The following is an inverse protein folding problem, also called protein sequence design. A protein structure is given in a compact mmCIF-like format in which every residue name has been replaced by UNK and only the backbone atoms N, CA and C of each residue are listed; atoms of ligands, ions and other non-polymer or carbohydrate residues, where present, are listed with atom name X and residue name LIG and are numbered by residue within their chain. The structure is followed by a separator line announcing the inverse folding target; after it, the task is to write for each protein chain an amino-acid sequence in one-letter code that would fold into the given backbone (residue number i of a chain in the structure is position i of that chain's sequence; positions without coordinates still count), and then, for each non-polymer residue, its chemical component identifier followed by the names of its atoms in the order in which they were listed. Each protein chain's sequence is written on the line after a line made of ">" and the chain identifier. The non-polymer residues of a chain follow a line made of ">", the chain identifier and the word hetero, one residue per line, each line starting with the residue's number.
data_IF_875056709784
#
_entry.id   IF_875056709784
#
_cell.length_a   1.000
_cell.length_b   1.000
_cell.length_c   1.000
_cell.angle_alpha   90.00
_cell.angle_beta   90.00
_cell.angle_gamma   90.00
#
_symmetry.space_group_name_H-M   'P 1'
#
loop_
_entity.id
_entity.type
_entity.pdbx_description
1 polymer ?
#
# COMPACT_ATOMS: atom_id res chain seq x y z
N UNK A 1 2.96 6.66 75.66
CA UNK A 1 3.10 5.90 75.10
C UNK A 1 2.33 5.28 74.06
N UNK A 2 1.34 4.89 74.87
CA UNK A 2 -0.11 4.18 74.09
C UNK A 2 -1.01 4.91 72.77
N UNK A 3 -1.30 5.90 73.21
CA UNK A 3 -1.32 6.84 72.44
C UNK A 3 -0.26 7.33 71.31
N UNK A 4 1.24 7.41 71.43
CA UNK A 4 1.63 7.83 70.16
C UNK A 4 2.00 6.35 69.45
N UNK A 5 1.81 5.30 69.85
CA UNK A 5 1.42 3.83 69.13
C UNK A 5 0.40 4.11 68.10
N UNK A 6 -0.75 4.44 68.66
CA UNK A 6 -2.27 4.37 68.28
C UNK A 6 -1.96 5.23 67.00
N UNK A 7 -1.20 6.65 67.14
CA UNK A 7 -1.15 7.66 66.21
C UNK A 7 -0.34 6.97 65.02
N UNK A 8 0.73 6.20 65.58
CA UNK A 8 0.97 5.35 64.27
C UNK A 8 1.08 4.90 63.54
N UNK A 9 -0.04 3.67 64.14
CA UNK A 9 -0.83 2.80 63.65
C UNK A 9 -1.47 3.43 62.54
N UNK A 10 -2.21 4.58 62.87
CA UNK A 10 -3.50 5.02 62.01
C UNK A 10 -2.78 5.81 60.81
N UNK A 11 -1.61 6.64 60.97
CA UNK A 11 -0.26 7.01 59.99
C UNK A 11 0.05 5.88 59.11
N UNK A 12 0.26 4.58 59.54
CA UNK A 12 0.54 3.54 59.03
C UNK A 12 -0.48 2.86 57.91
N UNK A 13 -2.01 2.82 58.50
CA UNK A 13 -3.14 2.24 58.05
C UNK A 13 -3.48 3.44 57.12
N UNK A 14 -2.94 4.93 56.83
CA UNK A 14 -3.96 5.56 55.83
C UNK A 14 -2.50 5.50 55.07
N UNK A 15 -0.93 5.32 55.11
CA UNK A 15 -0.41 5.64 54.44
C UNK A 15 -0.78 3.75 53.33
N UNK A 16 -0.90 2.79 53.80
CA UNK A 16 -1.15 2.13 53.37
C UNK A 16 -2.27 1.93 52.46
N UNK A 17 -3.26 2.56 52.56
CA UNK A 17 -4.41 2.60 51.87
C UNK A 17 -4.55 3.41 50.91
N UNK A 18 -3.90 4.63 51.10
CA UNK A 18 -3.43 5.44 49.89
C UNK A 18 -2.55 4.73 48.86
N UNK A 19 -1.36 4.02 49.10
CA UNK A 19 -0.40 3.43 48.71
C UNK A 19 -1.28 2.29 47.72
N UNK A 20 -2.54 1.56 48.21
CA UNK A 20 -3.23 0.72 47.63
C UNK A 20 -4.14 1.09 46.56
N UNK A 21 -4.65 2.51 46.64
CA UNK A 21 -5.84 3.15 45.62
C UNK A 21 -4.11 3.28 44.53
N UNK A 22 -3.18 3.87 44.89
CA UNK A 22 -2.00 3.86 43.51
C UNK A 22 -1.86 2.65 43.24
N UNK A 23 -1.81 1.93 43.63
CA UNK A 23 -1.13 0.14 43.36
C UNK A 23 -2.41 -0.41 41.94
N UNK A 24 -3.88 0.43 42.68
CA UNK A 24 -4.96 -0.05 41.27
C UNK A 24 -4.87 1.05 40.17
N UNK A 25 -4.88 2.43 40.28
CA UNK A 25 -4.17 2.87 39.62
C UNK A 25 -3.33 2.49 38.47
N UNK A 26 -2.15 1.81 38.93
CA UNK A 26 -1.02 1.78 38.41
C UNK A 26 -1.65 0.31 37.37
N UNK A 27 -2.09 -0.68 38.03
CA UNK A 27 -2.72 -2.00 37.34
C UNK A 27 -4.03 -1.94 36.39
N UNK A 28 -4.76 -0.87 36.19
CA UNK A 28 -5.74 -0.26 35.24
C UNK A 28 -4.91 0.01 34.19
N UNK A 29 -3.89 1.17 34.46
CA UNK A 29 -3.28 1.68 33.34
C UNK A 29 -2.52 0.95 32.96
N UNK A 30 -1.81 0.24 33.30
CA UNK A 30 -1.04 -1.13 32.57
C UNK A 30 -2.36 -2.32 31.81
N UNK A 31 -3.11 -2.36 32.73
CA UNK A 31 -4.27 -3.23 31.76
C UNK A 31 -4.92 -2.37 30.58
N UNK A 32 -4.80 -0.75 30.68
CA UNK A 32 -5.41 -0.26 29.40
C UNK A 32 -3.82 -0.16 28.01
N UNK A 33 -3.17 0.03 28.36
CA UNK A 33 -2.10 -0.26 27.77
C UNK A 33 -1.45 -1.41 27.29
N UNK A 34 -1.87 -2.78 28.23
CA UNK A 34 -1.63 -3.69 27.42
C UNK A 34 -2.72 -3.88 26.30
N UNK A 35 -4.09 -3.74 26.73
CA UNK A 35 -5.44 -3.74 26.02
C UNK A 35 -5.61 -3.20 24.15
N UNK A 36 -4.47 -1.64 24.49
CA UNK A 36 -4.67 -0.78 23.46
C UNK A 36 -3.31 -1.35 22.46
N UNK A 37 -2.14 -1.97 23.46
CA UNK A 37 -0.97 -2.66 22.61
C UNK A 37 -1.63 -3.88 21.91
N UNK A 38 -1.83 -4.50 22.43
CA UNK A 38 -2.74 -5.99 21.92
C UNK A 38 -3.84 -5.46 20.46
N UNK A 39 -4.68 -4.33 20.96
CA UNK A 39 -5.77 -4.45 19.78
C UNK A 39 -4.22 -3.73 18.62
N UNK A 40 -3.75 -2.88 18.85
CA UNK A 40 -2.82 -2.18 17.57
C UNK A 40 -2.20 -3.24 17.07
N UNK A 41 -1.93 -4.40 17.43
CA UNK A 41 -1.15 -5.45 17.19
C UNK A 41 -1.73 -6.66 16.23
N UNK A 42 -3.35 -6.22 16.41
CA UNK A 42 -4.60 -7.41 15.12
C UNK A 42 -4.54 -6.52 14.89
N UNK A 43 -4.97 -5.18 14.62
CA UNK A 43 -4.89 -4.21 13.43
C UNK A 43 -4.47 -4.59 12.64
N UNK A 44 -2.65 -4.28 12.94
CA UNK A 44 -1.37 -4.32 12.12
C UNK A 44 -1.66 -6.03 11.16
N UNK A 45 -1.67 -6.45 11.96
CA UNK A 45 -1.85 -8.20 11.41
C UNK A 45 -3.20 -7.96 10.07
N UNK A 46 -3.57 -7.71 10.79
CA UNK A 46 -4.79 -7.71 9.58
C UNK A 46 -5.00 -6.97 8.46
N UNK A 47 -4.44 -5.76 9.05
CA UNK A 47 -4.37 -4.55 7.48
C UNK A 47 -3.10 -5.43 6.39
N UNK A 48 -2.10 -5.69 7.17
CA UNK A 48 -0.71 -6.70 6.30
C UNK A 48 -1.47 -8.22 5.94
N UNK A 49 -2.48 -8.97 6.61
CA UNK A 49 -3.09 -10.29 5.59
C UNK A 49 -3.61 -9.20 4.27
N UNK A 50 -4.60 -8.19 5.08
CA UNK A 50 -5.67 -7.86 3.42
C UNK A 50 -4.88 -7.18 2.45
N UNK A 51 -3.78 -6.48 2.63
CA UNK A 51 -2.65 -5.73 1.87
C UNK A 51 -2.20 -7.15 0.98
N UNK A 52 -1.77 -8.09 1.58
CA UNK A 52 -0.93 -9.19 1.37
C UNK A 52 -2.47 -9.77 0.11
N UNK A 53 -2.84 -9.92 0.09
CA UNK A 53 -4.03 -10.59 -0.65
C UNK A 53 -4.70 -9.93 -1.77
N UNK A 54 -4.72 -8.45 -1.85
CA UNK A 54 -5.01 -7.30 -2.65
C UNK A 54 -3.52 -7.71 -3.27
N UNK A 55 -2.17 -7.52 -2.90
CA UNK A 55 -1.27 -7.94 -3.73
C UNK A 55 -0.98 -8.85 -4.35
N UNK A 56 -1.16 -9.92 -4.29
CA UNK A 56 -1.57 -11.31 -4.56
C UNK A 56 -2.40 -11.16 -5.88
N UNK A 57 -4.09 -10.53 -5.92
CA UNK A 57 -4.69 -10.58 -6.53
C UNK A 57 -4.17 -9.44 -7.98
N UNK A 58 -3.82 -8.56 -7.73
CA UNK A 58 -3.33 -7.75 -8.59
C UNK A 58 -2.41 -7.95 -9.44
N UNK A 59 -1.35 -8.81 -8.68
CA UNK A 59 0.36 -9.73 -9.27
C UNK A 59 -0.22 -10.39 -10.28
N UNK A 60 -1.15 -11.13 -9.56
CA UNK A 60 -1.98 -12.21 -11.18
C UNK A 60 -2.71 -11.88 -12.17
N UNK A 61 -3.50 -10.61 -11.31
CA UNK A 61 -4.35 -9.76 -13.17
C UNK A 61 -2.79 -9.14 -14.37
N UNK A 62 -1.89 -8.71 -13.32
CA UNK A 62 -0.77 -8.24 -14.23
C UNK A 62 0.12 -8.41 -14.97
N UNK A 63 0.20 -9.66 -14.07
CA UNK A 63 1.46 -10.36 -14.62
C UNK A 63 0.36 -11.53 -15.77
N UNK A 64 -0.78 -12.17 -15.70
CA UNK A 64 -1.06 -13.16 -16.03
C UNK A 64 -0.38 -14.67 -15.64
N UNK A 65 0.36 -14.23 -14.74
CA UNK A 65 0.83 -15.81 -13.97
C UNK A 65 0.31 -16.51 -13.04
N UNK A 66 0.43 -17.57 -13.47
CA UNK A 66 -0.06 -18.96 -13.11
C UNK A 66 0.82 -19.62 -12.10
N UNK A 67 1.97 -19.20 -12.19
CA UNK A 67 3.75 -20.16 -11.76
C UNK A 67 3.93 -19.08 -10.12
N UNK A 68 3.91 -18.25 -10.50
CA UNK A 68 4.13 -17.14 -9.48
C UNK A 68 3.09 -16.38 -8.47
N UNK A 69 3.45 -15.61 -7.74
CA UNK A 69 2.64 -14.63 -6.79
C UNK A 69 3.62 -13.68 -6.28
N UNK A 70 3.58 -12.26 -5.71
CA UNK A 70 4.06 -11.19 -5.00
C UNK A 70 3.67 -11.59 -3.76
N UNK A 71 4.34 -11.20 -3.00
CA UNK A 71 3.76 -10.92 -1.25
C UNK A 71 4.64 -9.80 -1.06
N UNK A 72 3.86 -9.21 0.55
CA UNK A 72 4.96 -8.23 1.35
C UNK A 72 5.62 -8.93 2.23
N UNK A 73 7.14 -8.92 2.33
CA UNK A 73 7.22 -9.58 3.94
C UNK A 73 7.27 -8.91 4.95
N UNK A 74 8.04 -9.17 6.51
CA UNK A 74 7.71 -8.87 7.67
C UNK A 74 8.55 -7.39 7.64
N UNK A 75 9.89 -7.10 6.54
CA UNK A 75 10.83 -6.68 6.29
C UNK A 75 10.18 -5.20 5.23
N UNK A 76 8.52 -5.33 5.37
CA UNK A 76 7.86 -4.56 4.29
C UNK A 76 8.37 -4.50 2.98
N UNK A 77 9.35 -5.31 2.55
CA UNK A 77 9.71 -5.85 1.14
C UNK A 77 8.91 -6.36 0.11
N UNK A 78 8.52 -6.27 -0.99
CA UNK A 78 7.79 -7.18 -2.10
C UNK A 78 8.92 -8.38 -2.30
N UNK A 79 8.34 -9.64 -2.50
CA UNK A 79 9.58 -10.57 -2.89
C UNK A 79 8.28 -11.31 -4.16
N UNK A 80 8.75 -12.35 -4.33
CA UNK A 80 8.14 -13.13 -5.31
C UNK A 80 8.24 -14.64 -5.49
N UNK A 81 7.33 -15.36 -5.35
CA UNK A 81 7.32 -16.95 -5.29
C UNK A 81 6.92 -17.69 -5.94
N UNK A 82 7.87 -18.59 -6.39
CA UNK A 82 6.85 -19.88 -6.96
C UNK A 82 5.91 -20.56 -6.26
N UNK A 83 5.01 -20.76 -7.50
CA UNK A 83 3.43 -21.09 -6.80
C UNK A 83 3.77 -23.02 -6.76
N UNK A 84 4.52 -23.42 -5.34
CA UNK A 84 4.49 -24.91 -5.69
C UNK A 84 3.21 -25.92 -5.61
N UNK A 85 3.42 -26.65 -7.02
CA UNK A 85 2.45 -27.66 -7.06
C UNK A 85 2.24 -28.83 -6.28
N UNK A 86 2.48 -28.54 -4.72
CA UNK A 86 2.91 -29.72 -3.89
C UNK A 86 1.50 -30.14 -3.19
N UNK A 87 1.53 -31.54 -3.30
CA UNK A 87 0.62 -32.15 -2.81
C UNK A 87 0.29 -32.06 -1.50
N UNK A 88 -0.39 -30.94 -1.24
CA UNK A 88 -1.02 -30.42 0.26
C UNK A 88 -1.36 -29.63 1.00
N UNK A 89 -1.46 -28.42 0.22
CA UNK A 89 -2.03 -27.37 0.08
C UNK A 89 -1.12 -25.89 1.39
N UNK A 90 -0.13 -26.44 1.30
CA UNK A 90 0.76 -25.25 2.19
C UNK A 90 2.03 -24.95 0.77
N UNK A 91 1.75 -23.40 0.51
CA UNK A 91 2.69 -23.28 -0.83
C UNK A 91 4.05 -22.68 0.11
N UNK A 92 4.72 -23.08 0.07
CA UNK A 92 6.06 -22.74 0.44
C UNK A 92 6.50 -22.70 -0.46
N UNK A 93 6.95 -21.53 -1.24
CA UNK A 93 6.89 -21.21 -2.32
C UNK A 93 8.45 -21.01 -2.40
N UNK A 94 9.26 -21.10 -3.36
CA UNK A 94 10.75 -20.82 -3.40
C UNK A 94 10.61 -19.26 -4.21
N UNK A 95 11.17 -18.78 -3.44
CA UNK A 95 11.68 -17.37 -3.33
C UNK A 95 12.45 -16.86 -4.94
N UNK A 96 12.14 -16.15 -5.72
CA UNK A 96 12.84 -15.61 -6.80
C UNK A 96 13.61 -14.76 -6.45
N UNK A 97 14.77 -15.01 -6.39
CA UNK A 97 16.29 -14.22 -6.30
C UNK A 97 16.56 -13.43 -6.43
N UNK A 98 16.85 -13.33 -8.35
CA UNK A 98 16.68 -12.34 -9.38
C UNK A 98 15.55 -12.36 -10.23
N UNK A 99 15.50 -10.52 -10.39
CA UNK A 99 14.76 -10.53 -10.63
C UNK A 99 14.84 -9.38 -11.77
N UNK A 100 14.76 -9.60 -13.18
CA UNK A 100 14.87 -8.93 -14.02
C UNK A 100 14.45 -6.86 -13.93
N UNK A 101 14.99 -5.77 -14.39
CA UNK A 101 14.44 -4.43 -14.03
C UNK A 101 13.31 -4.58 -14.32
N UNK A 102 12.61 -5.01 -15.36
CA UNK A 102 11.41 -4.70 -15.71
C UNK A 102 10.55 -5.30 -15.08
N UNK A 103 10.74 -6.77 -14.19
CA UNK A 103 10.10 -7.18 -12.94
C UNK A 103 9.69 -6.50 -11.95
N UNK A 104 10.55 -5.91 -11.09
CA UNK A 104 10.94 -5.04 -10.40
C UNK A 104 10.32 -3.70 -10.33
N UNK A 105 10.42 -2.73 -11.65
CA UNK A 105 9.45 -1.99 -11.80
C UNK A 105 7.87 -2.51 -11.92
N UNK A 106 7.75 -3.77 -12.26
CA UNK A 106 6.30 -3.95 -12.23
C UNK A 106 5.70 -4.75 -11.03
N UNK A 107 6.16 -4.63 -10.53
CA UNK A 107 6.07 -5.24 -8.61
C UNK A 107 6.04 -4.30 -7.96
N UNK A 108 7.09 -2.85 -8.33
CA UNK A 108 6.91 -2.23 -7.41
C UNK A 108 5.87 -1.19 -8.08
N UNK A 109 5.16 -1.18 -8.93
CA UNK A 109 3.99 -0.93 -9.65
C UNK A 109 2.61 -1.46 -9.02
N UNK A 110 2.40 -2.90 -9.19
CA UNK A 110 1.99 -3.79 -8.21
C UNK A 110 1.28 -3.35 -6.80
N UNK A 111 2.66 -3.10 -6.20
CA UNK A 111 2.51 -2.84 -4.86
C UNK A 111 2.06 -1.42 -5.12
N UNK A 112 2.30 -0.34 -5.42
CA UNK A 112 1.48 1.07 -5.20
C UNK A 112 0.14 0.97 -5.55
N UNK A 113 -0.48 0.20 -6.48
CA UNK A 113 -1.94 0.20 -6.81
C UNK A 113 -2.49 -0.21 -5.79
N UNK A 114 -1.78 -1.13 -5.60
CA UNK A 114 -2.37 -2.61 -4.18
C UNK A 114 -2.49 -1.64 -2.82
N UNK A 115 -1.52 -0.75 -2.99
CA UNK A 115 -1.73 0.13 -1.45
C UNK A 115 -3.51 1.23 -1.99
N UNK A 116 -3.11 2.07 -3.20
CA UNK A 116 -4.61 3.00 -3.09
C UNK A 116 -5.60 2.00 -3.40
N UNK A 117 -6.11 0.41 -4.20
CA UNK A 117 -6.86 -0.18 -3.74
C UNK A 117 -7.09 -0.72 -2.05
N UNK A 118 -6.31 -0.43 -1.65
CA UNK A 118 -6.42 -1.43 0.29
C UNK A 118 -6.91 0.28 1.03
N UNK A 119 -6.23 1.40 0.35
CA UNK A 119 -6.95 2.67 0.95
C UNK A 119 -8.23 2.85 0.45
N UNK A 120 -8.74 2.28 -0.78
CA UNK A 120 -10.05 3.20 -1.00
C UNK A 120 -11.06 1.59 -0.09
N UNK A 121 -10.42 0.42 -0.10
CA UNK A 121 -11.41 -0.75 0.68
C UNK A 121 -11.47 -0.38 2.32
N UNK A 122 -10.48 0.23 2.57
CA UNK A 122 -10.46 0.52 3.93
C UNK A 122 -12.09 1.92 4.33
N UNK A 123 -11.61 2.71 3.46
CA UNK A 123 -12.32 4.11 3.03
C UNK A 123 -13.81 3.19 3.25
N UNK A 124 -13.87 2.64 2.43
CA UNK A 124 -15.76 2.23 2.29
C UNK A 124 -16.12 1.04 3.55
N UNK A 125 -14.88 0.81 4.07
CA UNK A 125 -15.49 0.09 5.69
C UNK A 125 -16.36 1.12 6.73
N UNK A 126 -15.41 2.34 6.83
CA UNK A 126 -15.91 3.36 7.73
C UNK A 126 -17.02 4.17 7.46
N UNK A 127 -17.95 4.41 6.42
CA UNK A 127 -19.01 5.14 6.15
C UNK A 127 -18.87 6.35 6.37
N UNK A 128 -17.74 6.84 5.88
CA UNK A 128 -17.50 8.70 5.88
C UNK A 128 -17.60 9.01 4.55
N UNK A 129 -18.95 9.34 4.18
CA UNK A 129 -19.54 9.82 2.91
C UNK A 129 -18.23 11.65 2.53
N UNK A 130 -18.12 11.80 3.43
CA UNK A 130 -17.26 13.51 3.17
C UNK A 130 -15.46 13.25 2.91
N UNK A 131 -15.04 11.83 3.65
CA UNK A 131 -13.63 11.28 2.93
C UNK A 131 -13.47 10.89 1.58
N UNK A 132 -13.91 11.60 0.32
CA UNK A 132 -13.41 11.31 -0.53
C UNK A 132 -12.11 11.71 -1.16
N UNK A 133 -10.81 10.60 -0.56
CA UNK A 133 -9.65 11.34 -0.80
C UNK A 133 -9.45 10.75 -2.59
N UNK A 134 -10.32 11.49 -3.28
CA UNK A 134 -10.09 11.40 -4.70
C UNK A 134 -8.15 12.08 -5.02
N UNK A 135 -7.59 11.01 -4.81
CA UNK A 135 -6.59 11.45 -5.28
C UNK A 135 -5.62 11.17 -6.39
N UNK A 136 -5.33 12.14 -7.64
CA UNK A 136 -4.79 11.66 -9.08
C UNK A 136 -3.60 11.00 -8.60
N UNK A 137 -3.52 9.58 -9.37
CA UNK A 137 -2.38 8.73 -9.76
C UNK A 137 -1.73 9.42 -10.76
N UNK A 138 -0.50 9.75 -10.16
CA UNK A 138 0.60 10.60 -11.44
C UNK A 138 1.66 9.69 -10.95
N UNK A 139 1.84 9.28 -12.48
CA UNK A 139 2.70 8.17 -13.07
C UNK A 139 4.14 8.86 -14.06
N UNK A 140 5.22 8.98 -13.61
CA UNK A 140 6.41 9.48 -14.16
C UNK A 140 7.10 7.78 -15.39
N UNK A 141 7.19 8.27 -16.48
CA UNK A 141 7.68 7.04 -17.23
C UNK A 141 7.33 5.77 -17.03
N UNK A 142 6.18 5.00 -16.08
CA UNK A 142 6.21 4.10 -15.28
C UNK A 142 6.36 2.61 -16.65
N UNK A 143 6.34 2.79 -17.41
CA UNK A 143 6.98 1.84 -18.48
C UNK A 143 7.97 1.54 -19.36
N UNK A 144 8.70 2.34 -19.01
CA UNK A 144 9.91 2.85 -19.47
C UNK A 144 11.23 1.51 -19.55
N UNK A 145 10.81 0.25 -18.30
CA UNK A 145 11.34 -0.74 -18.42
C UNK A 145 10.80 -2.04 -18.73
N UNK A 146 9.47 -2.14 -19.09
CA UNK A 146 8.75 -2.90 -19.37
C UNK A 146 8.73 -3.43 -20.63
N UNK A 147 8.30 -4.66 -20.95
CA UNK A 147 8.49 -4.85 -22.12
C UNK A 147 6.93 -5.00 -22.89
N UNK A 148 6.93 -4.33 -24.45
CA UNK A 148 5.48 -3.98 -25.16
C UNK A 148 4.21 -4.84 -24.25
N UNK A 149 4.35 -6.80 -24.42
CA UNK A 149 3.38 -7.11 -23.88
C UNK A 149 2.54 -6.67 -22.40
N UNK A 150 4.21 -6.52 -21.32
CA UNK A 150 3.09 -6.33 -19.99
C UNK A 150 2.71 -4.81 -20.36
N UNK A 151 3.31 -3.93 -20.63
CA UNK A 151 2.91 -1.95 -21.43
C UNK A 151 1.46 -2.55 -21.27
N UNK A 152 0.91 -3.35 -22.40
CA UNK A 152 -0.86 -3.32 -22.54
C UNK A 152 -1.42 -4.37 -21.49
N UNK A 153 -1.08 -5.01 -20.59
CA UNK A 153 -1.59 -5.36 -19.83
C UNK A 153 -2.03 -4.49 -18.08
N UNK A 154 -0.57 -3.97 -18.03
CA UNK A 154 -0.50 -2.45 -16.84
C UNK A 154 -1.51 -1.73 -17.71
N UNK A 155 -1.56 -1.21 -18.32
CA UNK A 155 -2.09 0.10 -19.35
C UNK A 155 -3.88 -0.10 -19.02
N UNK A 156 -4.61 -1.20 -19.39
CA UNK A 156 -5.80 -1.40 -19.01
C UNK A 156 -6.30 -1.75 -17.66
N UNK A 157 -5.88 -1.56 -16.58
CA UNK A 157 -5.80 -1.95 -14.94
C UNK A 157 -5.50 -0.60 -14.47
N UNK A 158 -5.13 0.37 -15.03
CA UNK A 158 -5.08 1.92 -14.70
C UNK A 158 -6.29 2.81 -14.50
N UNK A 159 -7.33 2.70 -15.03
CA UNK A 159 -8.21 3.01 -14.88
C UNK A 159 -9.03 2.67 -13.55
N UNK A 160 -8.70 0.95 -13.41
CA UNK A 160 -9.22 0.94 -12.21
C UNK A 160 -8.94 1.40 -10.86
N UNK A 161 -7.69 1.67 -10.49
CA UNK A 161 -6.93 2.18 -9.35
C UNK A 161 -7.29 3.28 -8.65
N UNK A 162 -7.53 4.65 -9.85
CA UNK A 162 -8.04 5.78 -9.62
C UNK A 162 -8.72 6.80 -10.32
N UNK A 163 -9.82 7.61 -10.14
CA UNK A 163 -10.53 8.34 -10.78
C UNK A 163 -9.76 9.39 -11.67
N UNK A 164 -8.95 9.59 -11.69
CA UNK A 164 -8.13 10.77 -12.37
C UNK A 164 -6.94 9.99 -12.17
N UNK A 165 -6.40 9.74 -13.57
CA UNK A 165 -4.94 9.31 -13.92
C UNK A 165 -3.90 9.88 -14.85
N UNK A 166 -2.82 10.40 -14.83
CA UNK A 166 -2.01 11.75 -15.19
C UNK A 166 -0.66 10.91 -15.44
N UNK A 167 -0.48 10.62 -16.76
CA UNK A 167 1.05 9.91 -17.15
C UNK A 167 1.42 10.60 -17.99
N UNK A 168 2.66 10.43 -17.53
CA UNK A 168 4.52 11.09 -18.54
C UNK A 168 5.03 9.58 -18.81
N UNK A 169 4.82 9.85 -20.31
CA UNK A 169 5.48 8.81 -21.22
C UNK A 169 6.60 9.03 -22.35
N UNK A 170 6.94 8.32 -22.65
CA UNK A 170 7.56 8.32 -24.77
C UNK A 170 6.48 7.63 -25.39
N UNK A 171 6.52 8.51 -26.44
CA UNK A 171 5.95 7.91 -27.43
C UNK A 171 5.63 6.40 -28.02
N UNK A 172 7.54 6.20 -28.13
CA UNK A 172 7.30 4.24 -28.00
C UNK A 172 5.91 3.72 -27.10
N UNK A 173 6.67 3.91 -25.87
CA UNK A 173 5.13 3.57 -24.45
C UNK A 173 3.59 3.92 -24.55
N UNK A 174 3.66 4.84 -25.04
CA UNK A 174 1.86 5.43 -25.66
C UNK A 174 1.74 4.37 -26.71
N UNK A 175 2.16 4.30 -27.83
CA UNK A 175 1.76 3.20 -29.03
C UNK A 175 1.97 1.67 -28.24
N UNK A 176 2.60 1.73 -27.37
CA UNK A 176 2.25 -0.13 -26.48
C UNK A 176 1.49 -0.13 -25.88
N UNK A 177 0.91 1.21 -25.02
CA UNK A 177 0.34 1.05 -24.20
C UNK A 177 -1.16 1.02 -24.82
N UNK A 178 -1.86 1.51 -25.34
CA UNK A 178 -3.04 1.40 -26.34
C UNK A 178 -4.33 2.03 -25.29
N UNK A 179 -3.58 3.19 -24.47
CA UNK A 179 -4.00 4.32 -23.73
C UNK A 179 -5.15 5.24 -24.34
N UNK A 180 -4.69 4.87 -25.80
CA UNK A 180 -5.40 6.12 -27.16
C UNK A 180 -6.79 5.41 -26.72
N UNK A 181 -7.24 4.09 -26.92
CA UNK A 181 -8.65 3.67 -27.27
C UNK A 181 -9.29 4.22 -25.73
N UNK A 182 -8.94 4.80 -25.23
CA UNK A 182 -9.71 5.54 -23.57
C UNK A 182 -8.94 6.46 -23.08
N UNK A 183 -8.27 7.37 -23.77
CA UNK A 183 -8.09 8.61 -23.01
C UNK A 183 -8.74 9.55 -23.95
N UNK A 184 -9.37 10.36 -23.92
CA UNK A 184 -10.11 11.29 -24.66
C UNK A 184 -8.86 12.22 -25.92
N UNK A 185 -8.89 12.77 -27.27
CA UNK A 185 -7.74 13.56 -27.70
C UNK A 185 -7.55 14.93 -26.54
N UNK A 186 -8.81 15.41 -26.35
CA UNK A 186 -8.90 16.89 -25.14
C UNK A 186 -7.91 16.74 -24.19
N UNK A 187 -7.30 15.28 -23.77
CA UNK A 187 -6.82 15.13 -22.56
C UNK A 187 -4.79 14.53 -22.79
N UNK A 188 -4.69 14.64 -24.59
CA UNK A 188 -3.92 14.16 -24.70
C UNK A 188 -2.63 15.55 -24.90
N UNK A 189 -1.82 15.71 -23.97
CA UNK A 189 -0.43 16.61 -24.35
C UNK A 189 0.93 16.13 -24.53
N UNK A 190 1.39 16.98 -25.68
CA UNK A 190 2.66 16.75 -25.75
C UNK A 190 3.62 17.91 -25.22
N UNK A 191 4.93 17.33 -24.47
CA UNK A 191 5.95 17.74 -24.05
C UNK A 191 6.62 18.29 -25.24
N UNK A 192 6.77 19.54 -25.87
CA UNK A 192 7.67 19.86 -26.59
C UNK A 192 9.36 20.80 -26.16
N UNK A 193 10.72 20.66 -26.85
CA UNK A 193 11.62 21.27 -26.70
C UNK A 193 12.41 20.95 -27.70
N UNK A 194 12.94 22.89 -28.41
CA UNK A 194 14.19 22.50 -29.09
C UNK A 194 14.98 22.51 -28.32
N UNK A 195 15.72 21.65 -29.58
CA UNK A 195 17.13 21.74 -28.85
C UNK A 195 17.74 22.46 -28.10
N UNK A 196 17.59 23.96 -28.77
CA UNK A 196 18.13 25.33 -28.43
C UNK A 196 17.73 26.48 -26.82
N UNK A 197 16.68 25.46 -26.58
CA UNK A 197 16.03 26.33 -26.21
C UNK A 197 15.76 25.58 -24.77
N UNK A 198 15.97 26.90 -23.37
CA UNK A 198 15.85 26.48 -22.16
C UNK A 198 14.73 25.52 -21.45
N UNK A 199 13.27 26.41 -21.93
CA UNK A 199 12.34 26.11 -21.63
C UNK A 199 11.47 24.96 -22.74
N UNK A 200 10.15 24.07 -22.48
CA UNK A 200 9.69 23.05 -22.61
C UNK A 200 8.19 23.93 -23.01
N UNK A 201 7.51 23.75 -24.06
CA UNK A 201 6.18 23.96 -24.35
C UNK A 201 5.33 23.13 -24.16
N UNK A 202 3.92 22.56 -23.85
CA UNK A 202 2.83 21.50 -23.63
C UNK A 202 2.25 22.47 -24.65
N UNK A 203 1.79 21.41 -26.24
CA UNK A 203 1.16 21.38 -27.16
C UNK A 203 -0.31 20.27 -26.30
N UNK A 204 -1.83 20.98 -26.44
CA UNK A 204 -2.17 20.18 -26.78
C UNK A 204 -2.90 19.49 -28.25
N UNK A 205 -2.55 18.11 -28.15
CA UNK A 205 -2.53 17.31 -29.66
C UNK A 205 -4.59 17.36 -30.06
N UNK A 206 -4.89 17.95 -29.86
CA UNK A 206 -6.82 17.54 -29.72
C UNK A 206 -6.84 16.72 -31.08
N UNK A 207 -6.29 15.35 -31.26
CA UNK A 207 -6.93 14.60 -32.36
C UNK A 207 -6.27 14.82 -33.61
N UNK A 208 -4.54 14.61 -33.27
CA UNK A 208 -3.69 14.71 -33.72
C UNK A 208 -2.35 13.76 -33.22
N UNK A 209 -2.22 12.55 -33.49
CA UNK A 209 -1.18 11.61 -32.98
C UNK A 209 -1.45 10.66 -34.25
#
# INVERSE_FOLDING_TARGET
>A
KLTSNKEQLKNIARQNKENESVLRAIAYAEAIYDRAKMNVEIRQRNMFNELNEIIKENFEKMFNSTEKYAALGKDFKMHVYYKNQGIGGQSTGKEEKYLSEGEVTAINFVFIVSILEFAKRQKEKEDDENSVLSLPLVLDAPFSKLGTQNIGLFSKQLPEFAEQVIIFMLDKDWEASGLEQNTLPEYCYRVEREYSDISSTIANNGGAL
#
